data_IF_044804250594
#
_entry.id   IF_044804250594
#
_cell.length_a   1.000
_cell.length_b   1.000
_cell.length_c   1.000
_cell.angle_alpha   90.00
_cell.angle_beta   90.00
_cell.angle_gamma   90.00
#
_symmetry.space_group_name_H-M   'P 1'
#
loop_
_entity.id
_entity.type
_entity.pdbx_description
1 polymer ?
#
# COMPACT_ATOMS: atom_id res chain seq x y z
N UNK A 1 -10.79 -2.90 -1.73
CA UNK A 1 -11.55 -3.05 -2.96
C UNK A 1 -10.66 -2.27 -3.94
N UNK A 2 -9.25 -2.52 -4.17
CA UNK A 2 -8.50 -1.80 -5.06
C UNK A 2 -8.51 -2.48 -6.10
N UNK A 3 -9.17 -3.74 -6.19
CA UNK A 3 -9.25 -4.29 -7.32
C UNK A 3 -10.90 -4.12 -8.23
N UNK A 4 -11.56 -3.43 -7.76
CA UNK A 4 -12.73 -2.77 -8.93
C UNK A 4 -12.45 -1.51 -9.22
N UNK A 5 -12.05 -1.31 -10.34
CA UNK A 5 -11.33 -0.16 -11.16
C UNK A 5 -12.62 0.21 -11.47
N UNK A 6 -12.94 1.88 -11.25
CA UNK A 6 -13.73 2.67 -12.04
C UNK A 6 -13.29 2.86 -13.48
N UNK A 7 -13.87 3.36 -14.53
CA UNK A 7 -14.22 3.66 -15.51
C UNK A 7 -14.47 4.63 -15.54
N UNK A 8 -13.76 5.79 -16.71
CA UNK A 8 -14.23 7.34 -16.70
C UNK A 8 -13.46 7.96 -15.57
N UNK A 9 -12.19 8.04 -15.53
CA UNK A 9 -11.70 9.12 -15.44
C UNK A 9 -11.19 9.42 -13.82
N UNK A 10 -12.26 8.70 -13.25
CA UNK A 10 -12.37 8.44 -11.38
C UNK A 10 -11.78 7.42 -11.03
N UNK A 11 -10.93 6.87 -11.27
CA UNK A 11 -10.27 5.00 -11.15
C UNK A 11 -9.31 5.89 -9.75
N UNK A 12 -9.06 6.89 -9.66
CA UNK A 12 -7.73 7.15 -8.88
C UNK A 12 -8.93 7.55 -7.34
N UNK A 13 -9.89 7.43 -7.32
CA UNK A 13 -10.90 8.06 -5.78
C UNK A 13 -10.35 6.68 -5.45
N UNK A 14 -10.27 5.48 -5.67
CA UNK A 14 -9.38 4.41 -4.83
C UNK A 14 -8.20 4.60 -4.17
N UNK A 15 -7.62 5.35 -4.94
CA UNK A 15 -6.13 5.69 -4.60
C UNK A 15 -6.07 6.87 -4.46
N UNK A 16 -6.78 7.87 -4.27
CA UNK A 16 -6.39 9.76 -4.05
C UNK A 16 -5.53 9.71 -2.81
N UNK A 17 -4.38 10.17 -3.43
CA UNK A 17 -3.40 10.64 -2.09
C UNK A 17 -4.12 11.93 -1.17
N UNK A 18 -5.01 12.37 -2.03
CA UNK A 18 -5.67 13.55 -1.29
C UNK A 18 -7.44 13.28 -0.38
N UNK A 19 -7.28 12.18 -0.48
CA UNK A 19 -8.58 11.17 -0.13
C UNK A 19 -9.99 11.83 -0.74
N UNK A 20 -9.93 12.60 -1.75
CA UNK A 20 -11.20 12.73 -2.54
C UNK A 20 -12.29 11.59 -2.65
N UNK A 21 -13.09 11.80 -2.65
CA UNK A 21 -14.46 11.23 -3.01
C UNK A 21 -14.71 11.33 -4.38
N UNK A 22 -15.56 10.22 -4.76
CA UNK A 22 -15.48 9.82 -6.15
C UNK A 22 -16.73 11.06 -6.59
N UNK A 23 -17.00 10.76 -8.31
CA UNK A 23 -18.32 11.73 -8.76
C UNK A 23 -19.37 11.33 -8.45
N UNK A 24 -20.41 11.68 -9.00
CA UNK A 24 -21.65 10.81 -8.20
C UNK A 24 -21.73 9.86 -9.51
N UNK A 25 -22.68 8.67 -8.57
CA UNK A 25 -22.60 7.30 -9.37
C UNK A 25 -22.73 7.37 -11.15
N UNK A 26 -23.61 8.14 -11.56
CA UNK A 26 -23.89 8.91 -13.02
C UNK A 26 -23.30 9.13 -14.10
N UNK A 27 -21.56 8.98 -13.17
CA UNK A 27 -20.79 9.46 -14.51
C UNK A 27 -19.26 8.51 -14.27
N UNK A 28 -19.84 7.25 -13.52
CA UNK A 28 -18.86 6.17 -13.61
C UNK A 28 -19.57 4.90 -13.87
N UNK A 29 -18.32 3.81 -13.80
CA UNK A 29 -18.85 2.85 -14.15
C UNK A 29 -17.95 1.71 -13.41
N UNK A 30 -18.53 0.68 -13.00
CA UNK A 30 -17.28 -0.01 -12.21
C UNK A 30 -16.98 -1.36 -13.12
N UNK A 31 -15.94 -1.92 -13.28
CA UNK A 31 -15.75 -3.34 -13.52
C UNK A 31 -14.78 -3.83 -13.04
N UNK A 32 -14.66 -4.98 -13.01
CA UNK A 32 -13.27 -5.63 -12.63
C UNK A 32 -12.14 -5.67 -13.45
N UNK A 33 -10.94 -5.46 -12.59
CA UNK A 33 -9.65 -5.42 -13.20
C UNK A 33 -9.48 -7.44 -13.59
N UNK A 34 -8.77 -7.67 -13.88
CA UNK A 34 -8.00 -8.91 -14.91
C UNK A 34 -7.66 -9.57 -13.36
N UNK A 35 -7.13 -8.97 -12.33
CA UNK A 35 -6.41 -9.98 -11.62
C UNK A 35 -7.83 -10.25 -10.45
N UNK A 36 -8.99 -9.12 -10.56
CA UNK A 36 -10.06 -9.22 -9.63
C UNK A 36 -10.74 -10.87 -10.17
N UNK A 37 -10.57 -10.62 -11.50
CA UNK A 37 -11.28 -12.15 -12.25
C UNK A 37 -10.64 -13.11 -11.71
N UNK A 38 -9.20 -13.57 -11.38
CA UNK A 38 -8.75 -14.44 -10.92
C UNK A 38 -9.15 -14.46 -9.25
N UNK A 39 -9.56 -13.65 -8.62
CA UNK A 39 -9.70 -14.46 -7.34
C UNK A 39 -11.58 -15.20 -7.32
N UNK A 40 -11.87 -14.82 -8.54
CA UNK A 40 -13.23 -15.41 -8.52
C UNK A 40 -13.39 -16.53 -9.89
N UNK A 41 -12.26 -16.64 -9.89
CA UNK A 41 -11.79 -18.01 -10.83
C UNK A 41 -12.33 -19.21 -10.27
N UNK A 42 -13.14 -20.23 -10.46
CA UNK A 42 -13.02 -22.00 -10.47
C UNK A 42 -14.33 -21.76 -9.44
N UNK A 43 -15.07 -20.76 -9.08
CA UNK A 43 -15.48 -20.51 -8.40
C UNK A 43 -16.76 -21.83 -8.19
N UNK A 44 -17.45 -21.78 -9.33
CA UNK A 44 -18.32 -23.18 -10.04
C UNK A 44 -18.10 -24.53 -9.82
N UNK A 45 -16.21 -24.29 -8.90
CA UNK A 45 -15.99 -26.54 -9.17
C UNK A 45 -15.87 -26.24 -7.96
N UNK A 46 -16.74 -26.14 -6.94
CA UNK A 46 -16.97 -26.67 -5.55
C UNK A 46 -15.44 -26.66 -4.22
N UNK A 47 -14.93 -25.11 -4.93
CA UNK A 47 -13.55 -24.99 -4.60
C UNK A 47 -13.47 -24.03 -3.06
N UNK A 48 -14.74 -23.72 -2.77
CA UNK A 48 -14.94 -22.86 -1.58
C UNK A 48 -16.41 -23.40 -0.97
N UNK A 49 -16.79 -23.26 0.79
CA UNK A 49 -17.93 -23.41 0.76
C UNK A 49 -18.71 -22.20 0.37
N UNK A 50 -20.55 -22.43 -0.15
CA UNK A 50 -21.74 -21.65 0.29
C UNK A 50 -22.41 -21.49 1.29
N UNK A 51 -22.96 -20.24 1.98
CA UNK A 51 -23.97 -20.08 2.89
C UNK A 51 -24.92 -19.20 2.30
N UNK A 52 -26.24 -19.21 2.34
CA UNK A 52 -27.20 -18.03 2.16
C UNK A 52 -26.69 -16.56 2.12
N UNK A 53 -27.14 -15.85 1.40
CA UNK A 53 -27.35 -14.70 1.48
C UNK A 53 -27.99 -13.70 3.04
N UNK A 54 -28.11 -12.73 2.96
CA UNK A 54 -28.52 -11.88 4.14
C UNK A 54 -30.18 -11.91 3.74
N UNK A 55 -31.09 -12.24 3.01
CA UNK A 55 -31.96 -12.33 2.84
C UNK A 55 -32.89 -13.87 2.43
N UNK A 56 -31.98 -14.75 2.34
CA UNK A 56 -31.51 -16.36 1.88
C UNK A 56 -32.63 -16.66 0.33
N UNK A 57 -32.45 -15.63 -0.24
CA UNK A 57 -33.00 -15.95 -1.60
C UNK A 57 -32.04 -16.20 -2.21
N UNK A 58 -30.07 -16.05 -2.37
CA UNK A 58 -29.43 -16.88 -3.11
C UNK A 58 -28.48 -17.24 -2.31
N UNK A 59 -26.89 -17.86 -2.86
CA UNK A 59 -26.36 -18.44 -2.10
C UNK A 59 -24.61 -17.70 -2.34
N UNK A 60 -24.54 -17.32 -1.30
CA UNK A 60 -22.43 -16.56 -1.75
C UNK A 60 -21.71 -17.53 -1.18
N UNK A 61 -20.32 -17.01 -1.34
CA UNK A 61 -19.26 -18.07 -0.91
C UNK A 61 -18.66 -17.30 0.33
N UNK A 62 -18.47 -18.44 0.97
CA UNK A 62 -17.70 -17.88 2.39
C UNK A 62 -16.59 -17.34 2.29
N UNK A 63 -15.54 -17.64 1.55
CA UNK A 63 -14.73 -17.14 0.95
C UNK A 63 -14.59 -17.11 -0.65
N UNK A 64 -13.81 -16.42 -1.23
CA UNK A 64 -13.60 -16.74 -2.71
C UNK A 64 -12.02 -17.75 -2.77
N UNK A 65 -12.42 -18.13 -3.70
CA UNK A 65 -11.00 -19.23 -4.35
C UNK A 65 -9.88 -18.70 -4.41
N UNK A 66 -9.97 -17.63 -5.05
CA UNK A 66 -8.73 -16.85 -5.25
C UNK A 66 -7.24 -17.64 -5.61
N UNK A 67 -6.80 -17.36 -6.76
CA UNK A 67 -5.66 -18.65 -7.43
C UNK A 67 -4.25 -17.97 -6.59
N UNK A 68 -4.34 -16.80 -5.94
CA UNK A 68 -2.91 -16.09 -5.93
C UNK A 68 -3.22 -16.18 -4.10
N UNK A 69 -1.97 -15.65 -3.51
CA UNK A 69 -2.12 -15.92 -2.19
C UNK A 69 -2.83 -14.14 -2.09
N UNK A 70 -3.78 -13.63 -1.47
CA UNK A 70 -4.76 -12.13 -2.12
C UNK A 70 -4.36 -11.84 -0.58
N UNK A 71 -4.41 -12.43 0.34
CA UNK A 71 -3.92 -11.91 1.72
C UNK A 71 -2.57 -11.29 1.92
N UNK A 72 -1.84 -11.58 1.47
CA UNK A 72 -0.01 -11.34 1.56
C UNK A 72 0.09 -10.21 0.55
N UNK A 73 -0.62 -10.56 -0.86
CA UNK A 73 -0.47 -9.27 -1.92
C UNK A 73 -0.96 -8.36 -1.76
N UNK A 74 -2.04 -7.96 -1.81
CA UNK A 74 -3.11 -6.63 -1.67
C UNK A 74 -3.26 -6.57 0.14
N UNK A 75 -2.73 -7.00 1.28
CA UNK A 75 -2.39 -6.95 2.77
C UNK A 75 -4.31 -6.80 3.28
N UNK A 76 -4.01 -6.54 4.42
CA UNK A 76 -5.33 -6.16 5.03
C UNK A 76 -5.33 -5.03 5.93
N UNK A 77 -6.26 -4.85 6.52
CA UNK A 77 -6.47 -3.76 7.63
C UNK A 77 -7.73 -3.97 7.94
N UNK A 78 -7.74 -4.31 9.43
CA UNK A 78 -9.27 -3.98 10.32
C UNK A 78 -8.97 -4.21 11.57
N UNK A 79 -10.40 -3.96 12.54
CA UNK A 79 -10.27 -3.62 13.77
C UNK A 79 -11.82 -4.28 14.39
N UNK A 80 -10.94 -4.71 14.86
CA UNK A 80 -12.45 -5.76 15.67
C UNK A 80 -12.46 -6.09 17.06
N UNK A 81 -13.19 -6.28 17.30
CA UNK A 81 -13.22 -6.14 19.33
C UNK A 81 -12.29 -7.36 20.17
N UNK A 82 -11.82 -6.68 20.61
CA UNK A 82 -10.39 -7.08 21.19
C UNK A 82 -8.74 -7.43 20.63
N UNK A 83 -9.10 -7.06 19.12
CA UNK A 83 -7.68 -7.45 18.31
C UNK A 83 -7.98 -6.33 17.10
N UNK A 84 -7.03 -6.26 16.39
CA UNK A 84 -6.86 -5.31 15.30
C UNK A 84 -5.55 -6.37 14.16
N UNK A 85 -5.72 -5.88 13.06
CA UNK A 85 -4.82 -6.48 11.74
C UNK A 85 -4.32 -5.66 11.09
N UNK A 86 -2.96 -5.66 10.65
CA UNK A 86 -2.56 -4.61 9.72
C UNK A 86 -1.51 -5.66 8.79
N UNK A 87 -2.00 -6.19 8.06
CA UNK A 87 -1.01 -6.51 7.16
C UNK A 87 -1.01 -6.05 5.85
N UNK A 88 0.65 -5.39 5.44
CA UNK A 88 1.13 -4.78 4.69
C UNK A 88 0.89 -5.87 3.13
N UNK A 89 1.02 -4.60 1.99
CA UNK A 89 0.73 -5.54 0.96
C UNK A 89 2.47 -6.09 0.11
N UNK A 90 2.47 -7.39 -0.69
CA UNK A 90 3.80 -7.30 -0.73
C UNK A 90 3.84 -7.92 -2.40
N UNK A 91 4.84 -8.27 -2.87
CA UNK A 91 5.05 -8.31 -4.47
C UNK A 91 4.78 -9.86 -4.43
N UNK A 92 3.65 -9.69 -5.76
CA UNK A 92 2.95 -11.05 -6.24
C UNK A 92 3.53 -12.03 -6.63
N UNK A 93 5.22 -11.11 -7.26
CA UNK A 93 6.07 -12.31 -7.37
C UNK A 93 6.46 -13.30 -6.32
N UNK A 94 7.17 -12.59 -5.37
CA UNK A 94 8.03 -12.66 -4.69
C UNK A 94 7.11 -13.61 -3.58
N UNK A 95 5.95 -13.50 -3.42
CA UNK A 95 4.63 -14.30 -2.59
C UNK A 95 4.50 -15.95 -3.52
N UNK A 96 4.78 -15.58 -4.88
CA UNK A 96 4.09 -16.63 -5.57
C UNK A 96 5.75 -17.98 -5.89
N UNK A 97 7.07 -16.95 -5.55
CA UNK A 97 7.91 -17.60 -5.35
C UNK A 97 8.40 -18.28 -4.05
N UNK A 98 7.57 -17.60 -2.68
CA UNK A 98 7.87 -18.43 -1.73
C UNK A 98 6.51 -19.55 -1.76
N UNK A 99 5.65 -19.75 -2.27
CA UNK A 99 4.53 -20.66 -2.45
C UNK A 99 5.16 -22.17 -3.24
N UNK A 100 5.80 -21.69 -4.35
CA UNK A 100 6.62 -22.25 -5.32
C UNK A 100 7.62 -23.32 -4.34
N UNK A 101 8.74 -22.46 -3.57
CA UNK A 101 9.65 -22.93 -2.03
C UNK A 101 9.08 -24.11 -1.27
N UNK A 102 8.18 -23.78 -0.95
CA UNK A 102 7.38 -24.52 0.08
C UNK A 102 6.66 -25.69 -0.80
N UNK A 103 5.96 -25.61 -1.99
CA UNK A 103 5.70 -26.93 -2.72
C UNK A 103 6.90 -27.84 -3.03
N UNK A 104 7.92 -27.17 -3.74
CA UNK A 104 9.33 -28.32 -3.98
C UNK A 104 9.84 -28.83 -2.63
N UNK A 105 10.20 -28.05 -1.50
CA UNK A 105 10.63 -28.63 -0.45
C UNK A 105 9.69 -29.64 0.27
N UNK A 106 8.14 -29.58 0.16
CA UNK A 106 7.24 -30.87 0.82
C UNK A 106 7.57 -32.12 -0.49
N UNK A 107 7.81 -31.71 -1.47
CA UNK A 107 7.58 -33.04 -2.55
C UNK A 107 8.71 -33.47 -3.32
N UNK A 108 10.20 -32.85 -3.04
CA UNK A 108 11.18 -33.10 -3.20
C UNK A 108 11.98 -33.57 -2.26
N UNK A 109 11.79 -33.38 -0.67
CA UNK A 109 12.73 -33.08 0.39
C UNK A 109 11.84 -33.90 1.09
N UNK A 110 10.44 -33.78 1.43
CA UNK A 110 9.50 -34.03 2.12
C UNK A 110 9.73 -34.00 3.98
N UNK A 111 9.90 -32.29 3.60
CA UNK A 111 10.04 -31.48 4.43
C UNK A 111 9.32 -30.17 4.98
N UNK A 112 8.90 -29.39 5.72
CA UNK A 112 8.58 -28.21 6.01
C UNK A 112 9.42 -27.06 5.62
N UNK A 113 9.18 -25.96 5.02
CA UNK A 113 10.05 -24.43 4.59
C UNK A 113 10.03 -23.80 6.22
N UNK A 114 11.17 -24.03 6.44
CA UNK A 114 11.83 -22.49 7.62
C UNK A 114 11.12 -21.36 7.03
N UNK A 115 10.97 -20.46 8.24
CA UNK A 115 10.70 -18.74 8.16
C UNK A 115 11.99 -18.41 7.49
N UNK A 116 13.39 -18.43 8.09
CA UNK A 116 14.64 -18.55 7.15
C UNK A 116 14.49 -18.58 5.47
N UNK A 117 14.13 -19.26 5.54
CA UNK A 117 14.30 -19.66 3.86
C UNK A 117 13.21 -18.70 2.92
N UNK A 118 11.59 -18.25 3.78
CA UNK A 118 10.81 -18.04 3.06
C UNK A 118 11.23 -16.07 3.25
N UNK A 119 12.30 -15.87 4.32
CA UNK A 119 12.72 -14.43 4.72
C UNK A 119 13.67 -14.41 3.51
N UNK A 120 14.56 -15.20 2.39
CA UNK A 120 15.69 -15.21 1.35
C UNK A 120 14.55 -14.41 0.15
N UNK A 121 13.58 -15.11 -0.06
CA UNK A 121 12.29 -14.98 -0.94
C UNK A 121 11.42 -13.28 -0.69
N UNK A 122 10.69 -13.46 0.34
CA UNK A 122 10.28 -12.45 0.63
C UNK A 122 10.89 -11.16 1.19
N UNK A 123 11.13 -10.44 0.69
CA UNK A 123 12.22 -9.65 1.32
C UNK A 123 11.72 -8.25 2.70
N UNK A 124 10.19 -7.77 2.14
CA UNK A 124 9.38 -7.31 2.69
C UNK A 124 8.60 -6.75 2.42
N UNK A 125 7.67 -6.00 2.81
CA UNK A 125 6.59 -4.67 2.48
C UNK A 125 6.37 -4.40 0.75
N UNK A 126 5.81 -4.89 0.43
CA UNK A 126 6.37 -3.83 -1.44
C UNK A 126 4.61 -3.04 -1.42
N UNK A 127 5.02 -1.46 -1.33
CA UNK A 127 4.01 -0.89 -1.44
C UNK A 127 3.80 -0.18 -2.78
N UNK A 128 2.19 0.21 -2.56
CA UNK A 128 1.98 0.65 -4.39
C UNK A 128 2.66 2.29 -4.66
N UNK A 129 2.94 2.60 -3.60
CA UNK A 129 3.22 3.64 -3.36
C UNK A 129 4.62 4.32 -3.18
N UNK A 130 5.67 3.37 -3.25
CA UNK A 130 6.95 3.66 -3.38
C UNK A 130 7.12 3.96 -1.71
N UNK A 131 8.43 4.52 -1.66
CA UNK A 131 8.56 4.79 -0.19
C UNK A 131 9.56 4.45 0.12
N UNK A 132 10.78 4.52 1.31
CA UNK A 132 11.75 3.95 1.37
C UNK A 132 11.66 2.71 3.18
N UNK A 133 11.66 1.90 3.13
CA UNK A 133 11.68 0.86 4.52
C UNK A 133 12.75 1.30 4.76
N UNK A 134 13.32 1.77 6.13
CA UNK A 134 14.25 1.61 7.03
C UNK A 134 14.54 0.84 8.00
N UNK A 135 15.30 -0.02 7.29
CA UNK A 135 15.93 -1.35 8.19
C UNK A 135 15.08 -2.56 7.92
N UNK A 136 15.78 -3.65 8.56
CA UNK A 136 14.95 -5.18 7.93
C UNK A 136 14.61 -5.74 9.76
N UNK A 137 14.81 -5.03 10.59
CA UNK A 137 14.48 -5.95 11.84
C UNK A 137 13.59 -6.14 12.45
N UNK A 138 12.43 -4.75 11.86
CA UNK A 138 10.96 -5.00 12.04
C UNK A 138 10.18 -5.38 11.34
N UNK A 139 10.26 -5.73 10.06
CA UNK A 139 10.00 -6.83 8.80
C UNK A 139 10.27 -8.14 9.34
N UNK A 140 11.48 -8.51 9.87
CA UNK A 140 11.97 -10.09 10.22
C UNK A 140 11.43 -10.47 11.75
N UNK A 141 10.92 -9.23 13.02
CA UNK A 141 9.98 -9.82 13.76
C UNK A 141 8.87 -9.96 13.48
N UNK A 142 8.12 -9.03 13.00
CA UNK A 142 6.32 -8.86 12.14
C UNK A 142 6.43 -10.70 11.95
N UNK A 143 7.29 -11.25 10.63
CA UNK A 143 7.10 -12.53 10.12
C UNK A 143 7.53 -13.54 11.01
N UNK A 144 8.06 -13.17 11.81
CA UNK A 144 8.51 -14.33 13.01
C UNK A 144 7.59 -14.59 14.32
N UNK A 145 7.05 -13.35 14.62
CA UNK A 145 5.97 -13.28 15.76
C UNK A 145 4.45 -12.73 15.50
N UNK A 146 4.51 -12.33 14.02
CA UNK A 146 3.29 -11.57 13.81
C UNK A 146 2.88 -10.29 14.56
N UNK A 147 4.22 -9.58 14.74
CA UNK A 147 4.14 -7.99 15.25
C UNK A 147 5.61 -7.68 14.95
N UNK A 148 5.56 -6.10 14.86
CA UNK A 148 6.62 -5.87 14.23
C UNK A 148 6.30 -4.20 14.10
N UNK A 149 7.51 -3.37 13.86
CA UNK A 149 7.24 -2.13 13.50
C UNK A 149 8.25 -2.09 12.30
N UNK A 150 7.52 -1.18 11.23
CA UNK A 150 8.00 -1.14 10.29
C UNK A 150 8.13 0.16 9.94
N UNK A 151 9.45 0.92 9.69
CA UNK A 151 9.28 2.06 9.72
C UNK A 151 9.46 2.80 8.16
N UNK A 152 8.91 3.22 7.54
CA UNK A 152 8.89 4.20 5.70
C UNK A 152 9.02 5.37 5.89
N UNK A 153 9.71 6.02 5.09
CA UNK A 153 10.19 7.30 4.98
C UNK A 153 10.00 7.76 3.24
N UNK A 154 9.22 8.90 3.22
CA UNK A 154 9.36 9.66 1.89
C UNK A 154 10.49 9.41 0.87
N UNK A 155 10.15 9.35 -0.21
CA UNK A 155 11.56 9.64 -0.87
C UNK A 155 11.46 10.83 -1.27
N UNK A 156 13.08 11.66 -1.27
CA UNK A 156 12.73 13.42 -1.74
C UNK A 156 14.20 13.26 -2.47
N UNK A 157 14.22 14.56 -2.82
CA UNK A 157 15.56 15.19 -3.81
C UNK A 157 15.92 16.16 -3.31
N UNK A 158 17.02 17.13 -2.95
CA UNK A 158 17.13 18.44 -2.66
C UNK A 158 17.67 18.92 -3.99
N UNK A 159 17.23 20.15 -4.06
CA UNK A 159 17.54 21.02 -5.52
C UNK A 159 17.90 21.90 -4.74
N UNK A 160 18.64 22.89 -5.68
CA UNK A 160 19.51 24.32 -5.88
C UNK A 160 18.73 25.38 -6.21
N UNK A 161 18.37 26.30 -6.08
CA UNK A 161 17.74 27.49 -6.63
C UNK A 161 18.44 28.62 -7.29
N UNK A 162 18.01 29.08 -7.83
CA UNK A 162 19.08 30.30 -9.06
C UNK A 162 19.20 31.19 -8.01
N UNK A 163 18.50 31.53 -6.72
CA UNK A 163 18.56 32.93 -5.44
C UNK A 163 19.74 32.11 -4.38
N UNK A 164 20.08 30.95 -4.96
CA UNK A 164 21.03 30.57 -3.66
C UNK A 164 20.35 29.57 -2.67
N UNK A 165 19.04 29.84 -2.59
CA UNK A 165 18.38 28.81 -1.74
C UNK A 165 18.46 27.30 -2.01
N UNK A 166 17.39 26.70 -1.39
CA UNK A 166 17.29 25.29 -1.33
C UNK A 166 16.07 24.73 -1.50
N UNK A 167 15.50 23.95 -2.42
CA UNK A 167 14.02 23.16 -1.90
C UNK A 167 14.47 21.50 -1.77
N UNK A 168 13.04 21.21 -1.03
CA UNK A 168 13.14 19.56 -0.74
C UNK A 168 12.02 19.58 -1.92
N UNK A 169 11.49 18.08 -2.52
CA UNK A 169 10.94 18.01 -3.96
C UNK A 169 10.52 16.35 -2.83
N UNK A 170 9.25 16.09 -2.41
CA UNK A 170 9.26 14.86 -1.88
C UNK A 170 8.52 14.67 -3.18
N UNK A 171 8.90 13.20 -3.79
CA UNK A 171 8.21 12.63 -4.52
C UNK A 171 7.46 10.99 -4.67
N UNK A 172 7.25 10.37 -3.62
CA UNK A 172 7.13 9.65 -2.80
C UNK A 172 6.92 9.27 -1.44
N UNK A 173 5.52 9.11 -1.13
CA UNK A 173 5.02 9.13 0.52
C UNK A 173 4.89 7.75 0.64
N UNK A 174 5.11 7.21 1.97
CA UNK A 174 4.22 5.91 2.69
C UNK A 174 3.21 5.54 2.35
N UNK A 175 2.92 4.46 2.48
CA UNK A 175 1.26 3.84 2.14
C UNK A 175 0.75 4.44 3.34
N UNK A 176 -0.43 4.78 2.76
CA UNK A 176 -1.69 5.27 3.15
C UNK A 176 -1.45 6.53 4.33
N UNK A 177 0.09 7.03 3.56
CA UNK A 177 -0.40 8.89 4.32
C UNK A 177 -1.35 9.16 3.39
N UNK A 178 -1.70 10.43 3.86
CA UNK A 178 -2.85 11.20 2.98
C UNK A 178 -2.16 12.89 2.76
N UNK A 179 -1.45 13.17 1.49
CA UNK A 179 -0.93 13.54 1.23
C UNK A 179 -1.52 15.45 1.18
N UNK A 180 -2.79 15.38 1.38
CA UNK A 180 -3.14 17.13 1.76
C UNK A 180 -3.15 17.38 2.99
N UNK A 181 -3.39 16.51 3.63
CA UNK A 181 -3.26 16.55 5.33
C UNK A 181 -1.83 16.21 5.99
N UNK A 182 -0.60 16.06 5.15
CA UNK A 182 0.69 15.79 5.29
C UNK A 182 0.92 17.06 5.52
N UNK A 183 0.41 18.04 3.89
CA UNK A 183 1.04 19.06 3.53
C UNK A 183 0.07 20.40 4.62
N UNK A 184 -0.86 20.21 5.16
CA UNK A 184 -1.83 21.07 5.99
C UNK A 184 -0.48 20.74 7.23
N UNK A 185 -0.57 19.61 8.16
CA UNK A 185 0.30 19.46 9.23
C UNK A 185 1.77 20.06 8.98
N UNK A 186 2.18 19.78 8.17
CA UNK A 186 3.86 21.02 7.45
C UNK A 186 3.40 22.55 7.93
N UNK A 187 2.23 22.71 7.50
CA UNK A 187 2.23 24.32 7.25
C UNK A 187 1.62 24.90 8.85
N UNK A 188 0.75 24.15 9.58
CA UNK A 188 0.72 24.07 10.90
C UNK A 188 1.78 23.90 11.67
N UNK A 189 2.85 23.33 11.55
CA UNK A 189 4.40 23.23 12.58
C UNK A 189 5.01 24.39 11.99
N UNK A 190 4.76 24.97 11.03
CA UNK A 190 6.26 26.45 10.31
C UNK A 190 4.76 27.29 11.06
N UNK A 191 3.39 27.72 11.44
CA UNK A 191 3.11 28.31 11.93
C UNK A 191 3.03 28.63 13.37
N UNK A 192 3.04 27.41 14.19
CA UNK A 192 3.31 27.10 15.53
C UNK A 192 5.00 27.49 15.67
N UNK A 193 5.82 27.38 15.22
CA UNK A 193 7.32 28.15 14.77
C UNK A 193 7.89 26.54 15.53
N UNK A 194 7.29 25.48 15.55
CA UNK A 194 7.67 24.13 15.64
C UNK A 194 8.69 23.64 14.90
N UNK A 195 8.60 24.27 13.20
CA UNK A 195 9.87 23.56 12.71
C UNK A 195 10.25 25.29 11.77
N UNK A 196 11.74 25.47 11.73
CA UNK A 196 11.81 26.71 11.28
C UNK A 196 12.67 26.65 9.73
N UNK A 197 12.60 27.48 8.97
CA UNK A 197 13.92 27.58 7.91
C UNK A 197 12.58 27.51 6.59
N UNK A 198 11.92 27.10 6.68
CA UNK A 198 10.26 26.83 5.73
C UNK A 198 10.45 27.87 5.10
N UNK A 199 10.14 28.61 3.72
CA UNK A 199 9.81 29.80 3.18
C UNK A 199 8.49 29.56 2.74
N UNK A 200 8.32 28.30 2.03
CA UNK A 200 6.81 28.23 1.27
C UNK A 200 7.16 26.56 0.83
N UNK A 201 5.97 26.37 1.04
CA UNK A 201 5.15 24.80 0.68
C UNK A 201 4.04 24.76 -0.47
N UNK A 202 4.28 23.88 -0.94
CA UNK A 202 3.33 24.05 -2.50
C UNK A 202 3.28 22.33 -2.86
N UNK A 203 2.12 22.02 -3.22
CA UNK A 203 1.69 20.93 -4.10
C UNK A 203 2.06 21.03 -5.05
N UNK A 204 2.82 20.64 -6.03
CA UNK A 204 2.98 20.76 -7.73
C UNK A 204 2.75 19.16 -8.21
N UNK A 205 1.81 18.60 -7.62
CA UNK A 205 1.62 16.87 -8.40
C UNK A 205 0.41 17.26 -9.64
N UNK A 206 1.04 16.40 -10.46
CA UNK A 206 0.36 16.48 -11.93
C UNK A 206 0.04 14.83 -12.41
N UNK A 207 -0.41 14.75 -13.56
CA UNK A 207 0.03 13.39 -14.25
C UNK A 207 0.70 12.80 -14.35
N UNK A 208 2.06 13.69 -14.89
CA UNK A 208 3.30 13.19 -14.30
C UNK A 208 3.68 12.26 -12.96
N UNK A 209 2.82 12.29 -12.01
CA UNK A 209 3.28 12.22 -10.60
C UNK A 209 3.31 12.93 -9.54
N UNK A 210 3.50 12.53 -8.40
CA UNK A 210 3.38 13.46 -6.94
C UNK A 210 4.18 13.87 -6.45
N UNK A 211 4.14 15.56 -6.58
CA UNK A 211 5.47 16.60 -6.18
C UNK A 211 5.05 17.38 -5.49
N UNK A 212 5.87 17.17 -3.95
CA UNK A 212 5.27 18.28 -3.03
C UNK A 212 7.04 19.04 -2.99
N UNK A 213 6.61 20.34 -2.94
CA UNK A 213 7.95 21.15 -3.03
C UNK A 213 7.98 22.03 -1.72
N UNK A 214 8.86 22.09 -0.79
CA UNK A 214 9.52 22.80 1.00
C UNK A 214 10.36 23.59 -0.06
N UNK A 215 10.05 25.15 -0.19
CA UNK A 215 11.15 25.99 -0.30
C UNK A 215 11.79 26.16 1.49
N UNK A 216 13.62 26.14 1.34
CA UNK A 216 14.13 26.41 2.59
C UNK A 216 14.64 28.01 2.29
N UNK A 217 14.74 28.36 3.72
CA UNK A 217 15.54 29.58 3.61
C UNK A 217 17.25 29.76 3.26
N UNK A 218 18.30 30.70 2.80
CA UNK A 218 19.52 30.61 2.52
C UNK A 218 20.51 30.23 3.43
N UNK A 219 20.03 30.28 4.55
CA UNK A 219 20.63 30.00 5.75
C UNK A 219 20.76 27.93 5.95
N UNK A 220 19.50 27.49 5.67
CA UNK A 220 19.33 26.14 5.98
C UNK A 220 20.34 25.00 5.51
N UNK A 221 21.35 24.52 5.65
CA UNK A 221 21.97 23.50 5.19
C UNK A 221 21.06 22.40 5.62
N UNK A 222 21.34 22.36 4.30
CA UNK A 222 20.79 20.39 3.54
C UNK A 222 21.80 19.39 4.30
#
# INVERSE_FOLDING_TARGET
NRDIRWVDGQLETLGSVDGDGAAAMRYTEARLSKISMEMLADINKDTVDFQPNFDETEREPVVLPSRYPNLLVNGTSGIAVGMATNIPPHNLREVISAVVKIIDNIIEEDRDTTIEELLEIVKGPDFPTGATILGTRGIEEAYRTGRGKIRVRAVYNIEAMANGKSRIIVTELPYAVNKARLIEKIAELVKDKRVDGITDLADQSSREGMRISIELRRECKS
#
